data_IF_582875893401
#
_entry.id   IF_582875893401
#
_cell.length_a   1.000
_cell.length_b   1.000
_cell.length_c   1.000
_cell.angle_alpha   90.00
_cell.angle_beta   90.00
_cell.angle_gamma   90.00
#
_symmetry.space_group_name_H-M   'P 1'
#
loop_
_entity.id
_entity.type
_entity.pdbx_description
1 polymer ?
#
# COMPACT_ATOMS: atom_id res chain seq x y z
N UNK A 1 -66.61 2.22 -3.18
CA UNK A 1 -65.69 2.01 -2.16
C UNK A 1 -64.23 2.66 -3.31
N UNK A 2 -63.89 3.82 -3.70
CA UNK A 2 -63.29 4.66 -2.96
C UNK A 2 -62.24 4.27 -2.42
N UNK A 3 -61.09 4.59 -2.59
CA UNK A 3 -60.79 5.96 -3.31
C UNK A 3 -59.11 5.90 -3.81
N UNK A 4 -58.77 7.34 -4.70
CA UNK A 4 -57.51 7.67 -5.49
C UNK A 4 -56.18 6.96 -4.91
N UNK A 5 -54.68 7.34 -6.07
CA UNK A 5 -53.80 7.41 -5.37
C UNK A 5 -53.18 9.48 -5.27
N UNK A 6 -52.15 9.62 -4.41
CA UNK A 6 -51.73 10.69 -4.52
C UNK A 6 -50.54 10.91 -5.17
N UNK A 7 -50.65 12.24 -6.25
CA UNK A 7 -49.61 13.02 -6.45
C UNK A 7 -49.18 14.17 -5.83
N UNK A 8 -48.29 14.69 -5.77
CA UNK A 8 -48.02 15.80 -5.95
C UNK A 8 -48.05 17.22 -5.23
N UNK A 9 -46.38 17.92 -5.07
CA UNK A 9 -46.39 19.72 -5.14
C UNK A 9 -46.08 19.82 -3.67
N UNK A 10 -44.45 20.66 -3.72
CA UNK A 10 -44.14 21.85 -3.34
C UNK A 10 -42.49 22.00 -3.28
N UNK A 11 -42.24 22.28 -4.04
CA UNK A 11 -41.83 24.03 -4.74
C UNK A 11 -40.85 24.46 -3.92
N UNK A 12 -40.09 24.82 -4.16
CA UNK A 12 -39.16 26.44 -3.60
C UNK A 12 -38.62 26.13 -2.15
N UNK A 13 -36.92 26.51 -2.39
CA UNK A 13 -36.12 27.41 -2.42
C UNK A 13 -35.54 28.40 -1.66
N UNK A 14 -34.25 28.60 -1.35
CA UNK A 14 -33.67 29.88 -0.47
C UNK A 14 -32.40 29.14 -0.89
N UNK A 15 -31.56 30.26 -1.21
CA UNK A 15 -30.13 30.52 -1.32
C UNK A 15 -29.67 31.06 0.44
N UNK A 16 -28.65 30.65 1.08
CA UNK A 16 -27.72 31.57 1.64
C UNK A 16 -26.79 30.90 2.70
N UNK A 17 -25.15 30.85 2.40
CA UNK A 17 -24.61 32.17 2.23
C UNK A 17 -24.33 33.06 3.42
N UNK A 18 -23.81 32.21 4.51
CA UNK A 18 -22.75 33.23 5.52
C UNK A 18 -21.47 32.58 5.81
N UNK A 19 -20.46 32.72 5.66
CA UNK A 19 -19.11 33.24 6.16
C UNK A 19 -18.90 33.51 7.10
N UNK A 20 -17.34 32.44 7.58
CA UNK A 20 -16.30 33.28 7.81
C UNK A 20 -15.92 33.54 9.36
N UNK A 21 -15.08 32.82 9.74
CA UNK A 21 -14.68 33.59 11.41
C UNK A 21 -12.96 32.86 10.96
N UNK A 22 -12.48 34.12 10.69
CA UNK A 22 -10.69 34.51 11.36
C UNK A 22 -11.00 35.24 12.70
N UNK A 23 -9.70 34.67 13.50
CA UNK A 23 -8.71 35.46 14.26
C UNK A 23 -8.93 35.80 15.50
N UNK A 24 -7.94 35.14 16.16
CA UNK A 24 -7.22 36.01 17.03
C UNK A 24 -7.59 35.53 19.04
N UNK A 25 -6.31 35.04 19.92
CA UNK A 25 -6.34 35.48 20.90
C UNK A 25 -4.37 35.32 20.79
N UNK A 26 -3.78 36.29 21.41
CA UNK A 26 -3.08 36.69 21.67
C UNK A 26 -3.24 36.14 23.14
N UNK A 27 -2.05 35.72 23.99
CA UNK A 27 -0.99 36.66 24.89
C UNK A 27 -0.39 35.65 26.04
N UNK A 28 0.77 36.38 25.49
CA UNK A 28 2.42 35.79 26.48
C UNK A 28 2.35 35.61 27.34
N UNK A 29 3.32 34.55 27.98
CA UNK A 29 3.65 33.97 28.98
C UNK A 29 5.48 33.61 29.07
N UNK A 30 6.30 34.12 29.30
CA UNK A 30 7.55 34.12 29.83
C UNK A 30 7.59 34.19 31.47
N UNK A 31 8.32 32.48 31.65
CA UNK A 31 9.34 32.98 32.90
C UNK A 31 10.70 32.93 32.71
N UNK A 32 11.60 33.39 33.43
CA UNK A 32 12.83 33.97 33.56
C UNK A 32 13.66 33.26 34.04
N UNK A 33 15.26 33.16 33.91
CA UNK A 33 16.20 32.33 34.49
C UNK A 33 16.26 32.23 35.65
N UNK A 34 16.94 31.04 36.20
CA UNK A 34 18.21 30.73 36.90
C UNK A 34 18.13 29.25 37.40
N UNK A 35 19.52 28.59 37.83
CA UNK A 35 21.27 28.81 38.14
C UNK A 35 21.67 27.50 37.84
N UNK A 36 23.22 27.31 37.67
CA UNK A 36 23.82 26.67 37.26
C UNK A 36 23.84 25.68 38.85
N UNK A 37 24.52 24.28 38.36
CA UNK A 37 25.96 23.77 39.06
C UNK A 37 25.60 22.51 38.91
N UNK A 38 26.94 21.85 38.38
CA UNK A 38 27.70 20.38 38.60
C UNK A 38 27.14 19.19 39.29
N UNK A 39 26.71 17.68 38.93
CA UNK A 39 27.43 16.94 39.90
C UNK A 39 28.04 15.78 38.67
N UNK A 40 29.06 15.15 38.96
CA UNK A 40 29.43 14.08 38.13
C UNK A 40 29.31 12.80 38.87
N UNK A 41 28.49 11.86 38.05
CA UNK A 41 28.97 10.13 38.41
C UNK A 41 28.16 9.87 37.07
N UNK A 42 29.12 8.84 36.70
CA UNK A 42 28.58 7.72 35.79
C UNK A 42 28.46 6.72 36.77
N UNK A 43 27.07 5.50 36.19
CA UNK A 43 27.99 4.10 36.63
C UNK A 43 27.58 3.41 35.57
N UNK A 44 28.48 2.11 34.85
CA UNK A 44 28.78 1.07 33.99
C UNK A 44 26.61 0.78 33.49
N UNK A 45 27.39 0.47 32.10
CA UNK A 45 26.25 -0.53 31.62
C UNK A 45 24.71 -1.05 31.87
N UNK A 46 24.15 -0.53 31.42
CA UNK A 46 22.68 -0.90 30.88
C UNK A 46 22.51 -1.06 29.58
N UNK A 47 21.94 -2.39 29.61
CA UNK A 47 21.44 -3.08 28.32
C UNK A 47 20.42 -2.25 27.94
N UNK A 48 20.27 -1.76 26.88
CA UNK A 48 19.21 -0.41 26.50
C UNK A 48 18.50 -2.01 25.78
N UNK A 49 17.13 -2.21 26.28
CA UNK A 49 15.70 -2.65 25.86
C UNK A 49 15.45 -1.51 25.25
N UNK A 50 15.33 -1.18 23.82
CA UNK A 50 14.75 -0.24 23.22
C UNK A 50 13.27 -0.64 23.28
N UNK A 51 12.45 0.15 23.59
CA UNK A 51 11.08 0.02 23.61
C UNK A 51 10.96 0.13 22.41
N UNK A 52 9.81 -1.11 21.76
CA UNK A 52 9.48 -0.96 20.40
C UNK A 52 8.99 0.65 20.09
N UNK A 53 7.91 1.33 21.00
CA UNK A 53 8.26 2.08 20.71
C UNK A 53 8.83 3.16 20.52
N UNK A 54 10.10 2.99 20.75
CA UNK A 54 11.20 4.01 20.31
C UNK A 54 11.82 4.06 19.40
N UNK A 55 11.56 2.69 18.59
CA UNK A 55 12.36 2.07 17.17
C UNK A 55 11.16 2.65 16.52
N UNK A 56 9.89 2.83 16.37
CA UNK A 56 8.76 3.45 15.54
C UNK A 56 8.56 5.09 15.27
N UNK A 57 9.38 5.52 16.89
CA UNK A 57 9.16 7.09 16.80
C UNK A 57 10.29 7.81 16.07
N UNK A 58 11.23 6.88 15.64
CA UNK A 58 12.74 7.44 14.66
C UNK A 58 12.50 8.05 13.60
N UNK A 59 11.52 7.82 12.99
CA UNK A 59 10.73 8.42 11.91
C UNK A 59 10.23 9.80 11.70
N UNK A 60 9.59 10.34 12.61
CA UNK A 60 8.92 12.07 12.96
C UNK A 60 10.22 13.06 12.94
N UNK A 61 10.42 13.42 11.51
CA UNK A 61 11.06 14.57 11.29
C UNK A 61 9.72 15.69 10.79
N UNK A 62 9.48 17.46 11.18
CA UNK A 62 8.64 17.76 10.80
C UNK A 62 9.56 19.07 9.98
N UNK A 63 9.14 19.15 9.01
CA UNK A 63 9.32 20.50 8.13
C UNK A 63 9.78 19.93 6.80
N UNK A 64 8.89 20.06 5.53
CA UNK A 64 9.43 20.83 4.16
C UNK A 64 10.95 20.60 4.05
N UNK A 65 11.23 19.47 3.09
CA UNK A 65 12.89 18.84 2.73
C UNK A 65 12.85 18.14 3.90
N UNK A 66 12.46 17.03 4.30
CA UNK A 66 12.56 16.01 5.44
C UNK A 66 12.95 15.11 4.57
N UNK A 67 14.33 14.36 4.10
CA UNK A 67 14.68 12.96 3.50
C UNK A 67 14.33 11.74 4.95
N UNK A 68 13.33 11.68 4.76
CA UNK A 68 12.85 10.34 5.51
C UNK A 68 14.30 9.51 5.56
N UNK A 69 14.90 9.52 6.58
CA UNK A 69 16.04 8.59 6.92
C UNK A 69 15.67 7.41 6.49
N UNK A 70 16.41 6.43 5.85
CA UNK A 70 16.23 5.44 4.64
C UNK A 70 16.28 4.30 5.93
N UNK A 71 15.43 3.23 6.61
CA UNK A 71 15.65 2.31 7.82
C UNK A 71 16.85 1.43 6.84
N UNK A 72 17.62 1.72 7.82
CA UNK A 72 18.86 0.56 7.33
C UNK A 72 18.70 -1.08 7.85
N UNK A 73 17.66 -1.05 9.04
CA UNK A 73 18.01 -2.62 9.67
C UNK A 73 16.62 -3.14 9.13
N UNK A 74 17.65 -4.65 8.84
CA UNK A 74 16.29 -5.50 8.22
C UNK A 74 14.99 -5.47 9.33
N UNK A 75 15.13 -5.91 10.23
CA UNK A 75 14.16 -5.72 11.71
C UNK A 75 13.53 -4.96 11.43
N UNK A 76 13.73 -4.00 11.62
CA UNK A 76 12.92 -2.18 11.19
C UNK A 76 12.18 -2.61 10.22
N UNK A 77 12.54 -2.78 8.68
CA UNK A 77 11.57 -2.98 7.62
C UNK A 77 11.01 -3.93 8.15
N UNK A 78 10.94 -5.31 8.37
CA UNK A 78 10.22 -5.99 8.52
C UNK A 78 8.82 -5.72 9.26
N UNK A 79 9.12 -5.68 10.85
CA UNK A 79 8.62 -4.51 11.72
C UNK A 79 7.54 -3.76 10.92
N UNK A 80 7.40 -3.18 10.49
CA UNK A 80 7.06 -1.73 9.67
C UNK A 80 5.99 -2.37 8.61
N UNK A 81 6.65 -3.23 8.10
CA UNK A 81 5.97 -4.01 6.92
C UNK A 81 4.66 -4.74 7.38
N UNK A 82 5.24 -4.76 8.98
CA UNK A 82 3.71 -6.08 9.48
C UNK A 82 2.98 -5.06 9.86
N UNK A 83 3.55 -3.84 10.58
CA UNK A 83 2.12 -3.16 10.78
C UNK A 83 1.17 -2.27 10.11
N UNK A 84 1.64 -1.72 8.72
CA UNK A 84 1.27 -1.25 7.99
C UNK A 84 0.53 -2.02 6.90
N UNK A 85 0.92 -3.15 6.63
CA UNK A 85 -0.02 -4.02 5.78
C UNK A 85 -1.48 -4.08 5.69
N UNK A 86 -1.71 -3.23 6.91
CA UNK A 86 -3.56 -3.89 7.15
C UNK A 86 -3.88 -2.23 6.24
N UNK A 87 -3.45 -1.21 6.61
CA UNK A 87 -4.03 0.12 6.11
C UNK A 87 -3.24 0.05 4.55
N UNK A 88 -2.45 -0.86 3.87
CA UNK A 88 -2.20 -0.78 2.69
C UNK A 88 -2.87 -1.88 1.76
N UNK A 89 -3.53 -2.79 2.67
CA UNK A 89 -4.61 -3.52 1.77
C UNK A 89 -5.57 -2.99 1.81
N UNK A 90 -6.39 -2.55 2.60
CA UNK A 90 -7.54 -0.96 2.58
C UNK A 90 -7.32 -0.26 1.44
N UNK A 91 -6.01 0.27 1.27
CA UNK A 91 -5.66 1.16 0.06
C UNK A 91 -5.79 0.44 -0.97
N UNK A 92 -5.32 -0.33 -0.93
CA UNK A 92 -5.53 -1.68 -2.56
C UNK A 92 -6.71 -1.90 -2.92
N UNK A 93 -7.81 -2.52 -1.87
CA UNK A 93 -8.89 -2.82 -1.78
C UNK A 93 -9.66 -1.28 -2.92
N UNK A 94 -9.39 -0.46 -1.89
CA UNK A 94 -10.25 0.99 -2.54
C UNK A 94 -9.92 1.43 -3.95
N UNK A 95 -8.48 1.37 -4.19
CA UNK A 95 -8.41 1.03 -5.39
C UNK A 95 -8.64 0.11 -6.60
N UNK A 96 -8.64 -1.02 -6.02
CA UNK A 96 -9.25 -2.13 -7.04
C UNK A 96 -10.41 -1.99 -7.38
N UNK A 97 -11.42 -1.50 -6.54
CA UNK A 97 -12.89 -1.28 -6.44
C UNK A 97 -12.81 0.04 -7.54
N UNK A 98 -12.10 0.73 -7.41
CA UNK A 98 -12.43 2.29 -8.50
C UNK A 98 -11.71 2.16 -9.81
N UNK A 99 -11.02 1.15 -9.91
CA UNK A 99 -10.35 0.36 -11.09
C UNK A 99 -11.41 -0.64 -11.98
N UNK A 100 -12.27 -0.96 -11.33
CA UNK A 100 -12.53 -2.04 -12.18
C UNK A 100 -11.57 -3.62 -11.92
N UNK A 101 -10.42 -3.39 -10.77
CA UNK A 101 -9.17 -4.37 -10.58
C UNK A 101 -9.83 -5.69 -9.80
N UNK A 102 -9.24 -6.68 -9.60
CA UNK A 102 -9.07 -7.85 -9.24
C UNK A 102 -8.81 -8.14 -8.72
N UNK A 103 -9.03 -8.91 -7.47
CA UNK A 103 -8.28 -9.45 -5.56
C UNK A 103 -8.31 -10.66 -5.88
N UNK A 104 -7.79 -11.50 -5.72
CA UNK A 104 -7.57 -12.92 -5.35
C UNK A 104 -8.16 -13.39 -4.24
N UNK A 105 -9.51 -14.45 -4.60
CA UNK A 105 -10.14 -14.50 -3.33
C UNK A 105 -9.57 -15.81 -2.47
N UNK A 106 -9.65 -16.06 -1.22
CA UNK A 106 -9.17 -17.55 -0.97
C UNK A 106 -10.27 -18.40 -1.49
N UNK A 107 -9.80 -20.04 -1.46
CA UNK A 107 -10.22 -21.14 -1.79
C UNK A 107 -11.43 -21.26 -0.37
N UNK A 108 -12.48 -20.99 -0.72
CA UNK A 108 -13.49 -21.73 -0.24
C UNK A 108 -13.95 -22.98 0.08
N UNK A 109 -14.40 -23.47 1.10
CA UNK A 109 -14.90 -25.06 1.27
C UNK A 109 -16.10 -25.44 0.89
N UNK A 110 -17.10 -24.49 0.33
CA UNK A 110 -18.07 -24.77 0.18
C UNK A 110 -18.41 -24.90 -1.22
N UNK A 111 -19.10 -26.35 -0.91
CA UNK A 111 -20.28 -26.80 -2.29
C UNK A 111 -20.94 -26.34 -3.07
N UNK A 112 -21.64 -24.78 -2.61
CA UNK A 112 -22.49 -23.96 -2.94
C UNK A 112 -22.62 -22.71 -4.10
N UNK A 113 -21.02 -22.68 -4.33
CA UNK A 113 -20.93 -21.75 -5.37
C UNK A 113 -21.34 -22.21 -7.27
N UNK A 114 -21.94 -23.80 -7.68
CA UNK A 114 -21.91 -23.79 -8.86
C UNK A 114 -22.09 -22.36 -9.70
N UNK A 115 -23.33 -21.45 -8.75
CA UNK A 115 -24.13 -20.15 -9.36
C UNK A 115 -23.61 -18.77 -9.61
N UNK A 116 -22.10 -18.31 -9.08
CA UNK A 116 -21.26 -17.41 -9.88
C UNK A 116 -20.50 -18.12 -10.67
N UNK A 117 -20.55 -18.53 -12.08
CA UNK A 117 -19.73 -18.81 -12.63
C UNK A 117 -20.30 -17.34 -14.03
N UNK A 118 -18.70 -16.73 -13.71
CA UNK A 118 -18.11 -15.40 -14.99
C UNK A 118 -17.56 -14.40 -13.84
N UNK A 119 -16.16 -14.70 -13.99
CA UNK A 119 -14.81 -14.93 -14.93
C UNK A 119 -14.05 -16.28 -14.05
N UNK A 120 -14.17 -17.49 -14.06
CA UNK A 120 -13.06 -17.96 -13.66
C UNK A 120 -11.86 -18.41 -15.06
N UNK A 121 -10.90 -17.63 -14.58
CA UNK A 121 -9.47 -17.98 -15.35
C UNK A 121 -9.03 -19.33 -15.45
N UNK A 122 -8.74 -19.73 -16.40
CA UNK A 122 -7.99 -21.52 -17.06
C UNK A 122 -7.03 -21.64 -15.53
N UNK A 123 -6.45 -20.95 -14.80
CA UNK A 123 -5.92 -21.17 -13.19
C UNK A 123 -6.78 -21.61 -12.00
N UNK A 124 -8.47 -21.40 -12.08
CA UNK A 124 -9.25 -21.73 -10.89
C UNK A 124 -9.25 -20.80 -9.86
N UNK A 125 -8.48 -19.41 -10.14
CA UNK A 125 -8.37 -18.56 -8.90
C UNK A 125 -9.97 -18.03 -9.61
N UNK A 126 -10.42 -17.49 -8.42
CA UNK A 126 -12.09 -16.67 -8.22
C UNK A 126 -11.51 -15.16 -8.01
N UNK A 127 -11.38 -14.17 -8.55
CA UNK A 127 -11.56 -13.21 -8.81
C UNK A 127 -12.66 -11.89 -8.46
N UNK A 128 -12.70 -11.01 -7.45
CA UNK A 128 -13.83 -10.64 -6.60
C UNK A 128 -14.01 -9.07 -7.43
N UNK A 129 -15.17 -9.09 -8.08
CA UNK A 129 -15.90 -7.48 -8.08
C UNK A 129 -16.09 -7.09 -6.98
N UNK A 130 -15.84 -5.90 -6.61
CA UNK A 130 -15.86 -5.44 -5.11
C UNK A 130 -17.02 -4.28 -5.27
N UNK A 131 -18.35 -4.72 -4.29
CA UNK A 131 -19.41 -4.05 -4.27
C UNK A 131 -19.23 -2.57 -2.94
N UNK A 132 -19.41 -1.44 -2.93
CA UNK A 132 -19.41 -0.21 -2.31
C UNK A 132 -20.34 -0.82 -1.21
N UNK A 133 -19.70 -1.05 0.06
CA UNK A 133 -20.42 -0.93 1.29
C UNK A 133 -20.52 -2.62 1.75
N UNK A 134 -19.98 -3.35 1.17
CA UNK A 134 -19.56 -4.81 1.43
C UNK A 134 -18.49 -5.52 1.95
N UNK A 135 -18.42 -5.16 3.32
CA UNK A 135 -17.17 -5.08 4.07
C UNK A 135 -17.11 -6.84 4.63
N UNK A 136 -18.12 -7.68 4.37
CA UNK A 136 -17.56 -9.56 3.72
C UNK A 136 -16.47 -9.41 2.63
N UNK A 137 -16.81 -9.27 1.77
CA UNK A 137 -15.93 -9.50 0.60
C UNK A 137 -14.30 -9.09 0.96
N UNK A 138 -13.90 -8.11 2.20
CA UNK A 138 -12.63 -8.02 1.91
C UNK A 138 -12.21 -9.14 2.69
N UNK A 139 -12.94 -9.54 3.53
CA UNK A 139 -12.48 -10.83 4.38
C UNK A 139 -12.03 -11.78 3.58
N UNK A 140 -12.38 -12.05 2.42
CA UNK A 140 -12.72 -13.37 1.57
C UNK A 140 -11.14 -13.20 0.21
N UNK A 141 -11.09 -11.88 0.62
CA UNK A 141 -9.26 -11.66 0.04
C UNK A 141 -8.22 -12.72 0.42
N UNK A 142 -7.47 -13.43 -0.63
CA UNK A 142 -6.17 -13.89 -0.74
C UNK A 142 -5.43 -12.96 -0.26
N UNK A 143 -5.06 -11.73 0.20
CA UNK A 143 -3.63 -11.12 -0.07
C UNK A 143 -2.39 -11.79 -0.32
N UNK A 144 -1.65 -11.05 -0.51
CA UNK A 144 -0.07 -12.10 -0.28
C UNK A 144 0.53 -12.04 0.70
N UNK A 145 1.22 -13.04 1.07
CA UNK A 145 1.96 -13.30 2.45
C UNK A 145 3.46 -11.85 2.07
N UNK A 146 3.82 -11.94 3.00
CA UNK A 146 5.01 -10.89 3.11
C UNK A 146 6.31 -11.97 2.76
N UNK A 147 7.13 -10.81 2.48
CA UNK A 147 8.33 -11.21 2.05
C UNK A 147 9.04 -12.28 2.61
N UNK A 148 9.15 -13.29 2.82
CA UNK A 148 9.89 -14.65 3.93
C UNK A 148 11.55 -13.66 4.28
N UNK A 149 12.08 -13.67 5.68
CA UNK A 149 12.92 -12.77 5.84
C UNK A 149 14.47 -13.54 5.18
N UNK A 150 14.58 -15.03 4.79
CA UNK A 150 15.51 -15.49 4.07
C UNK A 150 15.91 -15.22 2.85
N UNK A 151 14.28 -14.97 1.82
CA UNK A 151 14.28 -14.38 0.38
C UNK A 151 14.57 -12.71 0.74
N UNK A 152 14.15 -12.17 1.80
CA UNK A 152 14.99 -10.35 1.55
C UNK A 152 16.00 -10.38 1.91
N UNK A 153 17.08 -11.21 3.12
CA UNK A 153 18.23 -11.31 3.12
C UNK A 153 19.24 -11.73 1.63
N UNK A 154 18.41 -12.68 1.03
CA UNK A 154 18.95 -13.25 -0.35
C UNK A 154 19.39 -12.29 -1.51
N UNK A 155 17.98 -11.09 -1.73
CA UNK A 155 17.84 -10.26 -2.35
C UNK A 155 18.71 -8.88 -2.31
N UNK A 156 19.06 -8.50 -0.49
CA UNK A 156 19.56 -7.66 -0.12
C UNK A 156 20.67 -7.92 -0.83
N UNK A 157 21.81 -8.88 -0.39
CA UNK A 157 22.84 -9.40 -0.60
C UNK A 157 23.32 -9.72 -2.44
N UNK A 158 22.38 -10.12 -3.02
CA UNK A 158 22.64 -10.08 -4.43
C UNK A 158 22.33 -8.56 -5.16
N UNK A 159 21.05 -8.13 -4.66
CA UNK A 159 21.05 -7.23 -6.02
C UNK A 159 21.27 -5.73 -5.08
N UNK A 160 21.19 -5.70 -3.78
CA UNK A 160 21.43 -4.12 -3.58
C UNK A 160 23.00 -4.21 -2.77
N UNK A 161 23.75 -5.07 -2.77
CA UNK A 161 25.29 -5.08 -2.35
C UNK A 161 24.80 -4.87 -0.49
N UNK A 162 24.28 -5.30 -0.13
CA UNK A 162 23.81 -5.56 1.23
C UNK A 162 23.19 -4.45 2.08
N UNK A 163 23.36 -3.21 0.72
CA UNK A 163 22.25 -2.21 1.37
C UNK A 163 20.40 -2.54 1.91
N UNK A 164 20.50 -3.14 2.72
CA UNK A 164 18.94 -3.33 3.06
C UNK A 164 17.76 -2.04 2.73
N UNK A 165 17.91 -0.73 2.76
CA UNK A 165 17.10 -0.07 2.93
C UNK A 165 16.70 0.57 1.39
N UNK A 166 17.03 -0.41 0.29
CA UNK A 166 16.93 -0.78 -0.99
C UNK A 166 15.86 -2.29 -1.14
N UNK A 167 15.53 -2.38 0.14
CA UNK A 167 14.49 -3.59 -0.25
C UNK A 167 13.07 -3.02 0.15
N UNK A 168 12.25 -2.57 -0.61
CA UNK A 168 11.57 -2.11 -1.16
C UNK A 168 9.89 -2.85 -1.27
N UNK A 169 10.17 -4.17 -1.51
CA UNK A 169 8.85 -5.12 -1.46
C UNK A 169 8.49 -6.39 -0.86
N UNK A 170 9.04 -5.71 0.72
CA UNK A 170 8.42 -6.44 1.93
C UNK A 170 7.17 -6.39 2.10
N UNK A 171 6.28 -5.37 2.03
CA UNK A 171 5.16 -5.16 1.80
C UNK A 171 4.44 -4.91 0.78
N UNK A 172 3.79 -6.05 0.09
CA UNK A 172 3.54 -6.16 -1.33
C UNK A 172 1.68 -6.59 -1.62
N UNK A 173 1.54 -6.23 -2.64
CA UNK A 173 0.22 -6.70 -3.07
C UNK A 173 -0.15 -6.34 -4.28
N UNK A 174 -1.16 -6.99 -5.20
CA UNK A 174 -1.45 -6.64 -6.27
C UNK A 174 -2.63 -6.60 -6.76
N UNK A 175 -3.17 -6.28 -7.92
CA UNK A 175 -4.32 -6.02 -8.39
C UNK A 175 -4.06 -6.32 -9.69
N UNK A 176 -5.27 -7.31 -10.26
CA UNK A 176 -5.72 -8.28 -11.80
C UNK A 176 -6.05 -7.32 -12.40
N UNK A 177 -6.46 -7.14 -13.64
CA UNK A 177 -7.13 -6.11 -14.97
C UNK A 177 -7.14 -7.68 -16.18
N UNK A 178 -8.59 -7.36 -16.53
CA UNK A 178 -8.97 -7.60 -17.88
C UNK A 178 -8.64 -7.20 -18.92
N UNK A 179 -8.94 -5.20 -18.94
CA UNK A 179 -8.49 -4.51 -20.05
C UNK A 179 -6.72 -3.94 -19.03
N UNK A 180 -6.33 -3.36 -20.37
CA UNK A 180 -5.43 -2.34 -20.11
C UNK A 180 -5.95 -1.16 -19.82
N UNK A 181 -7.29 -0.16 -19.98
CA UNK A 181 -7.59 0.55 -19.97
C UNK A 181 -7.84 0.71 -18.49
N UNK A 182 -8.28 -0.38 -17.50
CA UNK A 182 -8.52 -0.26 -16.03
C UNK A 182 -7.07 0.13 -15.66
N UNK A 183 -5.98 -0.39 -15.54
CA UNK A 183 -4.95 -0.24 -15.52
C UNK A 183 -4.89 1.22 -15.52
N UNK A 184 -4.90 2.14 -16.70
CA UNK A 184 -4.30 3.70 -16.75
C UNK A 184 -5.66 3.98 -15.78
N UNK A 185 -6.77 4.11 -15.25
CA UNK A 185 -7.74 4.08 -14.60
C UNK A 185 -7.04 3.96 -12.91
N UNK A 186 -6.41 3.01 -12.66
CA UNK A 186 -6.13 2.86 -11.40
C UNK A 186 -4.72 3.81 -11.13
N UNK A 187 -3.71 3.88 -12.39
CA UNK A 187 -2.83 4.79 -12.30
C UNK A 187 -3.02 6.04 -11.98
N UNK A 188 -4.33 6.28 -12.56
CA UNK A 188 -4.73 7.78 -12.44
C UNK A 188 -5.82 8.06 -10.77
N UNK A 189 -6.10 6.75 -10.40
CA UNK A 189 -6.57 7.14 -9.11
C UNK A 189 -5.54 6.99 -8.03
N UNK A 190 -4.67 6.38 -7.92
CA UNK A 190 -3.22 6.54 -7.09
C UNK A 190 -2.69 8.12 -7.10
N UNK A 191 -1.87 8.75 -8.32
CA UNK A 191 -1.39 9.61 -8.81
C UNK A 191 -2.70 10.73 -8.21
N UNK A 192 -4.01 10.69 -8.01
CA UNK A 192 -4.74 11.67 -7.77
C UNK A 192 -5.28 11.58 -6.18
N UNK A 193 -5.41 10.41 -5.41
CA UNK A 193 -4.96 9.96 -3.95
C UNK A 193 -4.26 11.05 -3.19
N UNK A 194 -5.02 11.34 -2.22
CA UNK A 194 -3.88 12.57 -1.58
C UNK A 194 -3.20 11.71 -0.31
N UNK A 195 -3.75 10.53 0.01
CA UNK A 195 -3.04 9.83 1.01
C UNK A 195 -1.99 9.01 0.50
N UNK A 196 -1.27 8.62 -0.73
CA UNK A 196 -0.33 8.17 -1.01
C UNK A 196 0.81 9.15 -1.91
N UNK A 197 2.27 8.90 -1.30
CA UNK A 197 3.03 9.56 -1.77
C UNK A 197 3.50 8.64 -2.67
N UNK A 198 3.86 8.88 -3.89
CA UNK A 198 4.16 7.89 -5.47
C UNK A 198 6.00 8.23 -5.29
N UNK A 199 6.50 6.70 -5.10
CA UNK A 199 8.15 6.55 -5.03
C UNK A 199 8.75 6.90 -6.53
N UNK A 200 8.39 5.15 -7.00
CA UNK A 200 8.63 4.66 -8.28
C UNK A 200 7.95 4.48 -8.93
N UNK A 201 7.74 4.23 -10.19
CA UNK A 201 7.05 3.52 -11.12
C UNK A 201 7.78 2.93 -12.05
N UNK A 202 7.36 1.90 -12.06
CA UNK A 202 8.37 0.53 -13.49
C UNK A 202 7.11 0.25 -14.37
N UNK A 203 7.08 0.48 -15.54
CA UNK A 203 6.05 0.50 -16.12
C UNK A 203 6.30 -0.49 -17.29
N UNK A 204 6.53 -1.79 -17.19
CA UNK A 204 6.93 -2.70 -18.05
C UNK A 204 5.69 -3.07 -19.57
N UNK A 205 4.45 -2.38 -19.55
CA UNK A 205 3.53 -2.55 -20.13
C UNK A 205 3.95 -1.55 -21.85
N UNK A 206 5.30 -0.84 -21.80
CA UNK A 206 5.82 0.22 -22.51
C UNK A 206 5.77 -0.62 -23.73
N UNK A 207 5.55 -0.18 -24.74
CA UNK A 207 5.98 -0.84 -26.13
C UNK A 207 7.64 -0.92 -26.50
N UNK A 208 7.83 0.15 -25.96
CA UNK A 208 8.91 0.31 -26.44
C UNK A 208 10.38 -0.22 -25.22
N UNK A 209 9.70 -0.59 -24.23
CA UNK A 209 10.43 -1.85 -23.65
C UNK A 209 10.88 -2.99 -24.06
N UNK A 210 12.87 -3.56 -23.90
CA UNK A 210 12.67 -4.74 -24.63
C UNK A 210 12.44 -6.06 -24.02
N UNK A 211 11.51 -6.27 -24.31
CA UNK A 211 10.76 -7.75 -23.60
C UNK A 211 12.11 -8.74 -22.78
N UNK A 212 13.30 -8.96 -23.81
CA UNK A 212 14.69 -9.76 -23.43
C UNK A 212 14.82 -9.25 -21.63
N UNK A 213 14.28 -8.55 -20.97
CA UNK A 213 15.32 -7.56 -20.10
C UNK A 213 14.19 -8.11 -18.72
N UNK A 214 12.64 -8.27 -18.99
CA UNK A 214 11.70 -8.71 -17.86
C UNK A 214 11.37 -10.09 -18.69
N UNK A 215 11.99 -10.86 -19.39
CA UNK A 215 11.93 -12.24 -20.16
C UNK A 215 10.15 -12.63 -20.31
N UNK A 216 10.05 -11.47 -20.78
CA UNK A 216 8.30 -11.28 -21.62
C UNK A 216 7.12 -11.49 -20.78
N UNK A 217 7.47 -10.70 -19.19
CA UNK A 217 7.01 -9.96 -18.28
C UNK A 217 5.99 -9.04 -18.31
N UNK A 218 4.75 -8.18 -18.50
CA UNK A 218 4.36 -7.50 -18.41
C UNK A 218 3.56 -6.71 -17.35
N UNK A 219 3.82 -5.68 -16.70
CA UNK A 219 3.01 -5.61 -15.94
C UNK A 219 3.21 -4.02 -15.38
N UNK A 220 2.56 -3.36 -14.14
CA UNK A 220 2.97 -1.57 -14.01
C UNK A 220 3.54 -2.14 -12.31
N UNK A 221 4.19 -1.96 -12.03
CA UNK A 221 4.84 -1.63 -10.54
C UNK A 221 4.76 -0.56 -9.83
N UNK A 222 4.54 0.27 -8.56
CA UNK A 222 4.33 1.49 -8.30
C UNK A 222 4.83 0.75 -6.56
N UNK A 223 5.97 1.93 -6.45
CA UNK A 223 6.43 1.66 -5.41
C UNK A 223 5.80 3.39 -4.29
N UNK A 224 5.29 3.01 -3.47
CA UNK A 224 4.69 4.29 -3.12
C UNK A 224 4.86 4.66 -1.26
N UNK A 225 4.25 5.19 -0.89
CA UNK A 225 4.25 5.23 0.54
C UNK A 225 2.55 5.43 1.08
N UNK A 226 2.23 5.60 2.34
CA UNK A 226 0.97 5.60 2.72
C UNK A 226 1.01 7.01 3.34
N UNK A 227 0.53 8.66 2.98
CA UNK A 227 0.84 9.11 4.10
C UNK A 227 -0.65 10.13 4.79
N UNK A 228 -1.01 8.80 4.91
CA UNK A 228 -2.64 9.30 5.63
C UNK A 228 -2.55 9.73 6.93
N UNK A 229 -3.63 9.87 8.04
CA UNK A 229 -3.28 10.39 9.47
C UNK A 229 -3.02 9.02 10.04
N UNK A 230 -3.29 7.59 9.28
CA UNK A 230 -2.90 6.21 9.98
C UNK A 230 -1.68 6.57 10.09
N UNK A 231 -1.28 6.10 9.03
CA UNK A 231 0.34 5.70 8.95
C UNK A 231 1.39 6.99 9.58
N UNK A 232 0.91 8.02 9.69
CA UNK A 232 1.51 9.35 10.47
C UNK A 232 1.63 8.93 11.77
N UNK A 233 0.26 8.32 12.12
CA UNK A 233 -0.04 8.23 13.87
C UNK A 233 1.08 6.85 14.05
N UNK A 234 1.44 5.92 13.09
CA UNK A 234 1.86 4.90 13.66
C UNK A 234 3.74 5.09 13.39
N UNK A 235 4.18 6.70 12.81
CA UNK A 235 5.37 6.72 12.31
C UNK A 235 5.54 6.44 11.19
N UNK A 236 4.93 5.54 10.61
CA UNK A 236 5.28 4.65 9.15
C UNK A 236 4.89 5.68 7.66
N UNK A 237 4.61 6.60 7.73
CA UNK A 237 4.30 7.27 6.38
C UNK A 237 5.17 7.48 5.30
N UNK A 238 6.66 6.76 5.68
CA UNK A 238 7.52 6.70 4.70
C UNK A 238 8.17 5.23 4.83
N UNK A 239 7.20 4.96 5.00
CA UNK A 239 7.40 2.83 4.28
C UNK A 239 7.18 2.77 3.12
N UNK A 240 7.92 1.96 2.18
CA UNK A 240 7.55 1.73 0.95
C UNK A 240 6.97 0.51 0.67
N UNK A 241 5.61 0.34 0.20
CA UNK A 241 5.17 -0.68 -0.59
C UNK A 241 5.28 -0.99 -1.92
N UNK A 242 5.01 -1.82 -2.30
CA UNK A 242 5.23 -2.47 -3.89
C UNK A 242 3.97 -3.26 -3.96
N UNK A 243 2.96 -2.07 -4.90
CA UNK A 243 2.00 -2.75 -5.77
C UNK A 243 2.20 -2.96 -7.09
N UNK A 244 1.38 -3.83 -7.49
CA UNK A 244 1.61 -4.76 -8.97
C UNK A 244 0.33 -4.43 -9.66
N UNK A 245 -0.03 -3.68 -10.44
CA UNK A 245 -0.67 -3.80 -11.49
C UNK A 245 -1.02 -4.96 -12.52
N UNK A 246 -1.32 -5.90 -12.79
CA UNK A 246 -1.10 -6.67 -13.25
C UNK A 246 -2.27 -7.39 -14.83
N UNK A 247 -2.03 -6.87 -15.94
CA UNK A 247 -3.25 -8.07 -16.94
C UNK A 247 -3.16 -8.99 -16.60
N UNK A 248 -4.72 -9.89 -16.96
CA UNK A 248 -4.85 -10.97 -16.14
C UNK A 248 -4.50 -12.03 -17.29
N UNK A 249 -3.94 -12.13 -18.13
CA UNK A 249 -3.05 -12.99 -19.34
C UNK A 249 -2.11 -12.76 -18.85
N UNK A 250 -0.90 -12.33 -18.02
CA UNK A 250 0.22 -11.83 -17.79
C UNK A 250 0.10 -12.60 -16.25
N UNK A 251 -0.90 -12.48 -15.47
CA UNK A 251 -1.28 -13.17 -13.92
C UNK A 251 -1.53 -14.48 -14.46
N UNK A 252 -2.25 -14.98 -15.25
CA UNK A 252 -2.34 -16.73 -15.79
C UNK A 252 -1.24 -17.31 -15.82
N UNK A 253 0.12 -16.33 -16.64
CA UNK A 253 1.35 -17.00 -16.78
C UNK A 253 1.84 -17.42 -15.81
N UNK A 254 1.75 -16.17 -15.02
CA UNK A 254 2.65 -16.23 -13.91
C UNK A 254 2.24 -16.97 -12.64
N UNK A 255 0.92 -17.26 -12.60
CA UNK A 255 0.69 -19.18 -11.30
C UNK A 255 1.15 -19.87 -12.21
N UNK A 256 1.02 -20.05 -13.31
CA UNK A 256 1.27 -21.08 -14.15
C UNK A 256 3.01 -22.00 -14.11
N UNK A 257 3.27 -22.86 -14.96
CA UNK A 257 4.82 -23.40 -14.85
C UNK A 257 6.46 -22.70 -14.84
N UNK A 258 5.81 -20.98 -15.50
CA UNK A 258 6.36 -20.24 -16.15
C UNK A 258 7.44 -19.68 -15.18
N UNK A 259 6.59 -19.59 -13.98
CA UNK A 259 7.39 -18.44 -12.98
C UNK A 259 8.59 -19.22 -12.44
N UNK A 260 8.70 -20.28 -12.65
CA UNK A 260 9.90 -21.14 -12.09
C UNK A 260 11.44 -20.98 -13.08
N UNK A 261 10.87 -21.09 -14.15
CA UNK A 261 11.86 -20.86 -14.81
C UNK A 261 12.17 -19.08 -15.10
N UNK A 262 11.11 -18.29 -15.02
CA UNK A 262 11.82 -16.59 -14.60
C UNK A 262 12.87 -16.78 -13.28
N UNK A 263 12.48 -17.28 -12.23
CA UNK A 263 13.17 -17.39 -11.33
C UNK A 263 14.48 -17.89 -10.93
N UNK A 264 14.63 -18.85 -11.81
CA UNK A 264 16.27 -19.06 -12.40
C UNK A 264 16.63 -18.23 -13.36
N UNK A 265 16.43 -17.78 -14.54
CA UNK A 265 16.38 -16.62 -15.16
C UNK A 265 17.72 -15.68 -14.41
N UNK A 266 16.59 -15.05 -13.90
CA UNK A 266 16.85 -13.92 -12.94
C UNK A 266 17.63 -14.42 -12.29
N UNK A 267 17.53 -15.32 -11.17
CA UNK A 267 18.84 -15.47 -10.19
C UNK A 267 20.20 -16.04 -11.27
N UNK A 268 20.40 -16.19 -12.23
CA UNK A 268 21.60 -16.40 -13.29
C UNK A 268 22.21 -14.90 -13.39
N UNK A 269 20.75 -13.91 -13.56
CA UNK A 269 21.55 -12.53 -14.10
C UNK A 269 21.92 -11.87 -12.96
N UNK A 270 21.71 -12.09 -11.38
CA UNK A 270 22.13 -10.78 -10.32
C UNK A 270 20.81 -10.09 -9.78
N UNK A 271 19.76 -10.48 -10.86
CA UNK A 271 18.63 -9.48 -10.85
C UNK A 271 17.82 -10.08 -9.79
#
# INVERSE_FOLDING_TARGET
MARKPWRALMKEGSKSSVSSWLHSALIAGIPTKRSAATDKNQPLGTTRSTSISTMLRLGSATSQDDWITPVTSLDQIYLHATIIQNVFRRKVYEIARRSNGLLKRKPGNDRSLRKLRRSASVSGTVECELEAGNVLQYAEVEWSKQKSTSRGVEKVVRCYDGDSSRLVDVCRESIVYEHIQDIIVAVRCIKLDQDISVKRIKNRLDPDLDPWSTAGYRDVAIHLCLVCQEAYNLGLEGHVCELLLIPKDMHDIKIGSRHRKYVTWRNLRGQ
#
